data_IF_045471702287
#
_entry.id   IF_045471702287
#
_cell.length_a   1.000
_cell.length_b   1.000
_cell.length_c   1.000
_cell.angle_alpha   90.00
_cell.angle_beta   90.00
_cell.angle_gamma   90.00
#
_symmetry.space_group_name_H-M   'P 1'
#
loop_
_entity.id
_entity.type
_entity.pdbx_description
1 polymer ?
#
# COMPACT_ATOMS: atom_id res chain seq x y z
N UNK A 1 -19.73 4.14 3.10
CA UNK A 1 -18.39 3.54 2.30
C UNK A 1 -18.73 2.65 1.78
N UNK A 2 -18.28 2.27 0.63
CA UNK A 2 -18.42 0.66 -0.47
C UNK A 2 -17.04 0.30 -0.66
N UNK A 3 -16.68 -0.99 -0.60
CA UNK A 3 -15.63 -1.30 -1.21
C UNK A 3 -15.69 -1.97 -2.07
N UNK A 4 -14.71 -2.00 -3.56
CA UNK A 4 -14.70 -2.95 -4.58
C UNK A 4 -13.22 -3.91 -4.58
N UNK A 5 -13.14 -5.27 -4.78
CA UNK A 5 -11.98 -5.73 -4.50
C UNK A 5 -11.95 -6.54 -5.88
N UNK A 6 -11.20 -5.92 -6.90
CA UNK A 6 -11.05 -6.36 -7.89
C UNK A 6 -10.10 -7.48 -8.51
N UNK A 7 -10.31 -8.99 -8.08
CA UNK A 7 -9.25 -10.20 -8.12
C UNK A 7 -9.28 -10.32 -10.31
N UNK A 8 -7.44 -9.60 -10.39
CA UNK A 8 -7.19 -9.81 -11.58
C UNK A 8 -6.24 -11.36 -11.39
N UNK A 9 -6.68 -12.42 -12.33
CA UNK A 9 -5.95 -13.38 -12.91
C UNK A 9 -5.64 -14.34 -11.39
N UNK A 10 -6.62 -14.22 -10.47
CA UNK A 10 -6.77 -15.31 -9.86
C UNK A 10 -7.40 -16.39 -9.77
N UNK A 11 -6.89 -16.95 -9.12
CA UNK A 11 -7.31 -18.91 -9.00
C UNK A 11 -9.33 -18.74 -8.19
N UNK A 12 -9.60 -19.28 -8.94
CA UNK A 12 -11.25 -19.57 -7.95
C UNK A 12 -11.32 -19.91 -6.61
N UNK A 13 -10.22 -20.32 -6.56
CA UNK A 13 -9.95 -20.74 -4.67
C UNK A 13 -9.57 -19.47 -3.79
N UNK A 14 -8.61 -18.79 -4.48
CA UNK A 14 -7.97 -17.70 -3.52
C UNK A 14 -9.28 -16.52 -3.85
N UNK A 15 -10.15 -15.97 -4.43
CA UNK A 15 -11.60 -15.40 -4.55
C UNK A 15 -12.01 -15.76 -3.52
N UNK A 16 -12.48 -17.05 -3.20
CA UNK A 16 -13.42 -17.78 -2.19
C UNK A 16 -12.85 -17.62 -0.99
N UNK A 17 -11.72 -17.76 -0.27
CA UNK A 17 -11.02 -17.15 0.44
C UNK A 17 -11.32 -16.15 0.74
N UNK A 18 -10.96 -15.12 -0.48
CA UNK A 18 -11.08 -13.83 0.31
C UNK A 18 -12.97 -13.16 0.59
N UNK A 19 -13.92 -13.85 -0.24
CA UNK A 19 -15.22 -13.89 -0.40
C UNK A 19 -15.47 -14.32 1.64
N UNK A 20 -14.71 -15.45 1.81
CA UNK A 20 -15.42 -16.27 3.43
C UNK A 20 -14.63 -15.63 4.22
N UNK A 21 -13.54 -15.03 4.22
CA UNK A 21 -13.18 -14.11 5.29
C UNK A 21 -13.60 -12.73 5.40
N UNK A 22 -13.96 -12.30 3.87
CA UNK A 22 -14.81 -10.84 4.27
C UNK A 22 -16.18 -11.38 5.08
N UNK A 23 -17.16 -12.25 4.73
CA UNK A 23 -18.33 -12.63 5.01
C UNK A 23 -18.08 -13.12 6.55
N UNK A 24 -16.89 -14.15 7.31
CA UNK A 24 -16.78 -14.10 8.74
C UNK A 24 -16.77 -12.98 9.72
N UNK A 25 -16.24 -11.87 8.82
CA UNK A 25 -15.97 -10.13 9.43
C UNK A 25 -17.39 -9.29 9.11
N UNK A 26 -18.11 -9.40 8.77
CA UNK A 26 -19.28 -9.14 8.33
C UNK A 26 -19.12 -7.97 7.01
N UNK A 27 -17.70 -8.41 6.48
CA UNK A 27 -17.38 -7.05 5.69
C UNK A 27 -17.84 -7.12 4.17
N UNK A 28 -18.71 -8.39 3.84
CA UNK A 28 -19.36 -8.81 2.68
C UNK A 28 -20.74 -7.79 2.07
N UNK A 29 -21.01 -7.53 3.34
CA UNK A 29 -22.27 -6.48 2.95
C UNK A 29 -22.25 -5.12 2.23
N UNK A 30 -21.00 -4.73 2.57
CA UNK A 30 -20.67 -3.42 1.92
C UNK A 30 -19.19 -3.84 0.56
N UNK A 31 -19.23 -4.80 -0.03
CA UNK A 31 -18.14 -5.37 -0.53
C UNK A 31 -18.32 -5.68 -1.62
N UNK A 32 -18.26 -5.20 -2.86
CA UNK A 32 -18.66 -5.65 -4.14
C UNK A 32 -17.40 -6.87 -4.58
N UNK A 33 -17.34 -7.60 -4.91
CA UNK A 33 -16.40 -8.76 -5.88
C UNK A 33 -16.21 -8.73 -7.18
N UNK A 34 -15.31 -8.00 -8.02
CA UNK A 34 -15.33 -8.22 -9.55
C UNK A 34 -14.14 -9.17 -10.08
N UNK A 35 -13.58 -9.80 -10.45
CA UNK A 35 -12.97 -11.11 -10.82
C UNK A 35 -12.89 -11.40 -12.26
N UNK A 36 -11.41 -11.59 -12.54
CA UNK A 36 -11.29 -12.06 -13.69
C UNK A 36 -10.10 -13.58 -13.40
N UNK A 37 -10.84 -14.72 -13.62
CA UNK A 37 -10.03 -16.07 -13.11
C UNK A 37 -8.43 -16.39 -14.14
N UNK A 38 -7.56 -17.12 -13.86
CA UNK A 38 -6.49 -17.11 -14.11
C UNK A 38 -6.33 -17.96 -15.61
N UNK A 39 -7.81 -18.96 -15.73
CA UNK A 39 -8.03 -19.35 -17.27
C UNK A 39 -8.90 -19.23 -17.73
N UNK A 40 -9.06 -17.63 -17.83
CA UNK A 40 -10.12 -16.97 -18.59
C UNK A 40 -9.62 -16.23 -19.87
N UNK A 41 -9.95 -15.72 -20.80
CA UNK A 41 -9.76 -15.15 -22.18
C UNK A 41 -9.01 -13.92 -21.64
N UNK A 42 -7.48 -13.34 -22.02
CA UNK A 42 -6.94 -12.33 -21.88
C UNK A 42 -7.73 -11.01 -21.87
N UNK A 43 -8.92 -10.66 -22.86
CA UNK A 43 -9.74 -9.22 -22.84
C UNK A 43 -10.52 -9.66 -21.67
N UNK A 44 -11.18 -10.39 -21.41
CA UNK A 44 -11.90 -10.57 -20.00
C UNK A 44 -10.31 -9.72 -18.88
N UNK A 45 -9.72 -10.31 -18.57
CA UNK A 45 -8.57 -9.97 -17.52
C UNK A 45 -8.26 -8.69 -18.11
N UNK A 46 -8.15 -8.29 -19.16
CA UNK A 46 -7.86 -6.84 -19.30
C UNK A 46 -8.86 -5.80 -19.06
N UNK A 47 -10.05 -6.50 -19.22
CA UNK A 47 -11.25 -5.56 -18.81
C UNK A 47 -11.72 -5.22 -17.87
N UNK A 48 -11.40 -6.09 -16.86
CA UNK A 48 -11.96 -6.10 -15.38
C UNK A 48 -11.72 -4.92 -14.53
N UNK A 49 -10.60 -4.51 -14.31
CA UNK A 49 -10.45 -3.22 -14.25
C UNK A 49 -11.01 -1.80 -14.33
N UNK A 50 -11.73 -1.40 -15.70
CA UNK A 50 -12.22 -0.62 -16.50
C UNK A 50 -13.80 -0.80 -15.94
N UNK A 51 -14.14 -2.22 -15.51
CA UNK A 51 -15.49 -2.77 -15.27
C UNK A 51 -16.01 -1.90 -13.72
N UNK A 52 -14.73 -2.30 -12.62
CA UNK A 52 -14.88 -2.14 -12.00
C UNK A 52 -14.83 -0.38 -11.45
N UNK A 53 -13.93 -0.25 -12.07
CA UNK A 53 -13.99 1.27 -12.22
C UNK A 53 -14.99 2.18 -12.87
N UNK A 54 -16.13 1.96 -13.59
CA UNK A 54 -17.14 2.93 -13.92
C UNK A 54 -18.01 2.42 -13.35
N UNK A 55 -18.21 1.01 -12.49
CA UNK A 55 -19.04 0.88 -11.17
C UNK A 55 -19.17 1.79 -10.47
N UNK A 56 -17.84 2.17 -9.87
CA UNK A 56 -16.91 3.06 -8.70
C UNK A 56 -17.97 4.58 -9.27
N UNK A 57 -17.71 4.96 -10.50
CA UNK A 57 -17.42 6.51 -10.93
C UNK A 57 -19.34 6.53 -10.69
N UNK A 58 -20.09 5.41 -10.75
CA UNK A 58 -21.69 5.93 -10.97
C UNK A 58 -21.78 5.88 -9.18
N UNK A 59 -21.41 4.60 -8.55
CA UNK A 59 -21.69 4.92 -7.09
C UNK A 59 -20.99 5.99 -6.29
N UNK A 60 -19.80 6.74 -6.99
CA UNK A 60 -19.12 8.30 -6.72
C UNK A 60 -20.34 9.03 -6.92
N UNK A 61 -21.19 9.43 -7.91
CA UNK A 61 -22.11 10.00 -8.79
C UNK A 61 -23.13 10.00 -7.92
N UNK A 62 -23.49 9.02 -7.30
CA UNK A 62 -24.53 8.56 -6.24
C UNK A 62 -24.26 9.12 -5.01
N UNK A 63 -22.98 10.05 -4.41
CA UNK A 63 -22.34 10.50 -3.37
C UNK A 63 -21.84 9.37 -2.30
N UNK A 64 -21.72 8.47 -2.51
CA UNK A 64 -20.82 7.53 -2.13
C UNK A 64 -19.22 7.59 -2.17
N UNK A 65 -18.42 7.13 -0.88
CA UNK A 65 -17.63 7.10 -0.73
C UNK A 65 -16.84 5.78 -1.26
N UNK A 66 -16.45 5.45 -2.40
CA UNK A 66 -15.79 3.85 -2.40
C UNK A 66 -14.50 3.93 -2.90
N UNK A 67 -13.88 3.12 -1.98
CA UNK A 67 -12.35 1.89 -1.77
C UNK A 67 -12.30 0.94 -3.10
N UNK A 68 -11.27 1.19 -3.76
CA UNK A 68 -11.02 0.42 -4.77
C UNK A 68 -10.19 -0.19 -4.74
N UNK A 69 -9.61 -1.77 -4.57
CA UNK A 69 -8.33 -2.50 -4.42
C UNK A 69 -8.07 -3.43 -5.52
N UNK A 70 -7.42 -3.11 -6.09
CA UNK A 70 -7.25 -3.46 -7.75
C UNK A 70 -5.71 -5.02 -7.53
N UNK A 71 -5.96 -6.09 -7.37
CA UNK A 71 -4.86 -6.95 -7.17
C UNK A 71 -5.18 -7.94 -8.35
N UNK A 72 -3.68 -7.96 -8.88
CA UNK A 72 -3.10 -7.04 -9.17
C UNK A 72 -2.87 -6.17 -10.67
N UNK A 73 -2.17 -4.65 -10.39
CA UNK A 73 -1.87 -4.23 -11.95
C UNK A 73 -0.91 -5.17 -12.57
N UNK A 74 0.16 -6.00 -11.99
CA UNK A 74 1.45 -6.46 -12.92
C UNK A 74 0.72 -7.54 -13.69
N UNK A 75 -0.39 -8.58 -12.86
CA UNK A 75 -0.97 -9.50 -14.05
C UNK A 75 -2.03 -8.68 -14.92
N UNK A 76 -2.76 -7.57 -14.59
CA UNK A 76 -3.14 -6.93 -16.14
C UNK A 76 -2.06 -6.22 -17.03
N UNK A 77 -0.96 -5.98 -16.50
CA UNK A 77 0.07 -5.47 -17.47
C UNK A 77 0.41 -6.45 -18.31
N UNK A 78 0.83 -7.97 -17.77
CA UNK A 78 1.02 -9.07 -17.99
C UNK A 78 -0.12 -9.37 -19.71
N UNK A 79 -1.25 -9.43 -18.96
CA UNK A 79 -2.19 -10.00 -19.95
C UNK A 79 -2.32 -8.86 -21.77
N UNK A 80 -1.55 -7.48 -20.74
CA UNK A 80 -2.05 -6.27 -22.17
C UNK A 80 -0.42 -6.69 -23.50
N UNK A 81 0.33 -7.17 -22.39
CA UNK A 81 1.42 -7.49 -23.32
C UNK A 81 1.29 -8.47 -24.04
N UNK A 82 0.51 -9.94 -24.09
CA UNK A 82 0.21 -10.90 -24.53
C UNK A 82 -0.69 -10.77 -25.37
N UNK A 83 -1.89 -9.91 -25.60
CA UNK A 83 -2.79 -8.97 -26.09
C UNK A 83 -2.06 -8.35 -27.74
N UNK A 84 -1.02 -7.17 -26.84
CA UNK A 84 -0.16 -6.74 -27.65
C UNK A 84 0.49 -7.69 -28.92
N UNK A 85 1.08 -8.64 -27.74
CA UNK A 85 1.97 -9.55 -28.99
C UNK A 85 1.42 -10.25 -29.80
N UNK A 86 0.37 -11.19 -29.48
CA UNK A 86 -0.90 -11.66 -30.47
C UNK A 86 -1.37 -10.58 -31.27
N UNK A 87 -1.44 -9.88 -31.26
CA UNK A 87 -1.84 -8.26 -32.57
C UNK A 87 -0.70 -8.13 -33.20
N UNK A 88 0.25 -8.70 -33.34
CA UNK A 88 1.80 -8.02 -33.82
C UNK A 88 2.07 -6.97 -33.53
N UNK A 89 1.90 -6.04 -32.37
CA UNK A 89 2.10 -4.59 -32.16
C UNK A 89 3.91 -4.61 -31.92
N UNK A 90 4.40 -4.02 -32.58
CA UNK A 90 5.85 -3.87 -31.86
C UNK A 90 5.80 -3.38 -30.88
N UNK A 91 6.60 -4.25 -30.00
CA UNK A 91 7.05 -4.14 -28.33
C UNK A 91 7.65 -3.26 -27.99
N UNK A 92 7.57 -2.17 -27.09
CA UNK A 92 8.24 -1.31 -26.22
C UNK A 92 9.26 -1.91 -25.43
N UNK A 93 9.53 -1.62 -24.00
CA UNK A 93 10.40 -1.99 -23.22
C UNK A 93 10.18 -2.96 -22.54
N UNK A 94 10.95 -3.76 -21.97
CA UNK A 94 10.45 -5.36 -21.66
C UNK A 94 9.35 -5.99 -22.58
N UNK A 95 9.14 -5.86 -23.61
CA UNK A 95 7.73 -6.46 -24.22
C UNK A 95 7.11 -6.17 -24.14
N UNK A 96 6.87 -5.06 -23.24
CA UNK A 96 5.24 -4.32 -23.31
C UNK A 96 4.98 -3.34 -23.94
N UNK A 97 3.35 -3.06 -24.34
CA UNK A 97 3.10 -2.28 -25.30
C UNK A 97 3.87 -0.78 -25.14
N UNK A 98 4.19 0.00 -25.77
CA UNK A 98 4.49 1.29 -25.46
C UNK A 98 3.87 2.06 -24.79
N UNK A 99 2.58 1.88 -25.05
CA UNK A 99 1.53 2.48 -23.92
C UNK A 99 0.70 2.23 -22.90
N UNK A 100 1.32 1.55 -22.12
CA UNK A 100 1.22 0.34 -21.03
C UNK A 100 0.92 1.82 -19.95
N UNK A 101 1.73 2.62 -19.72
CA UNK A 101 1.78 3.49 -19.07
C UNK A 101 0.72 4.49 -19.35
N UNK A 102 0.00 4.68 -19.80
CA UNK A 102 -1.01 5.23 -20.59
C UNK A 102 -2.22 4.45 -19.92
N UNK A 103 -2.42 3.27 -20.55
CA UNK A 103 -3.53 2.35 -20.17
C UNK A 103 -3.94 2.05 -18.43
N UNK A 104 -2.29 2.08 -17.60
CA UNK A 104 -2.52 2.15 -16.34
C UNK A 104 -2.99 3.78 -15.54
N UNK A 105 -2.50 5.06 -16.21
CA UNK A 105 -2.87 6.25 -15.97
C UNK A 105 -4.34 6.51 -15.69
N UNK A 106 -4.90 5.87 -16.76
CA UNK A 106 -6.56 6.13 -17.64
C UNK A 106 -7.21 5.45 -16.13
N UNK A 107 -7.05 4.49 -15.67
CA UNK A 107 -6.80 3.28 -14.80
C UNK A 107 -6.89 4.34 -12.85
N UNK A 108 -6.38 4.89 -12.73
CA UNK A 108 -5.58 5.13 -11.55
C UNK A 108 -6.00 7.02 -11.50
N UNK A 109 -5.95 7.65 -12.51
CA UNK A 109 -6.34 9.17 -12.61
C UNK A 109 -7.92 9.16 -12.65
N UNK A 110 -8.83 8.16 -12.51
CA UNK A 110 -10.00 8.06 -11.93
C UNK A 110 -10.07 8.25 -10.22
N UNK A 111 -9.61 7.93 -9.14
CA UNK A 111 -8.86 8.37 -7.92
C UNK A 111 -9.21 9.81 -7.53
N UNK A 112 -10.56 10.29 -7.53
CA UNK A 112 -10.88 11.82 -7.20
C UNK A 112 -11.60 11.96 -6.12
N UNK A 113 -11.82 13.36 -5.72
CA UNK A 113 -13.14 13.99 -4.87
C UNK A 113 -14.16 13.90 -5.69
N UNK A 114 -15.26 13.97 -5.97
CA UNK A 114 -16.01 14.29 -6.72
C UNK A 114 -16.74 15.75 -6.11
N UNK A 115 -17.10 17.11 -6.82
CA UNK A 115 -17.87 18.14 -6.44
C UNK A 115 -18.62 17.80 -5.47
N UNK A 116 -19.89 17.48 -5.81
CA UNK A 116 -21.09 17.07 -5.34
C UNK A 116 -21.17 15.88 -4.15
N UNK A 117 -19.95 15.57 -3.27
CA UNK A 117 -20.14 14.87 -2.59
C UNK A 117 -19.36 13.47 -3.84
N UNK A 118 -18.77 12.19 -2.65
CA UNK A 118 -18.70 11.00 -3.16
C UNK A 118 -16.84 11.51 -3.61
N UNK A 119 -16.47 9.84 -3.36
CA UNK A 119 -14.40 9.79 -3.82
C UNK A 119 -14.83 8.38 -3.89
N UNK A 120 -13.59 8.11 -5.27
CA UNK A 120 -12.95 7.76 -5.42
C UNK A 120 -11.60 7.64 -4.48
N UNK A 121 -11.41 5.91 -4.28
CA UNK A 121 -9.37 5.54 -3.28
C UNK A 121 -9.21 4.16 -4.01
N UNK A 122 -8.07 4.61 -4.31
CA UNK A 122 -7.62 3.62 -5.42
C UNK A 122 -6.21 2.95 -5.08
N UNK A 123 -6.13 1.45 -4.45
CA UNK A 123 -4.95 0.83 -3.54
C UNK A 123 -4.96 -0.22 -5.06
N UNK A 124 -3.98 0.21 -5.86
CA UNK A 124 -3.35 -0.76 -6.61
C UNK A 124 -2.18 -1.42 -6.57
N UNK A 125 -2.25 -2.89 -6.16
CA UNK A 125 -1.51 -3.80 -5.64
C UNK A 125 -0.73 -4.19 -6.51
N UNK A 126 0.77 -4.17 -7.29
CA UNK A 126 1.54 -4.71 -7.36
C UNK A 126 2.84 -5.73 -6.86
N UNK A 127 2.75 -6.88 -7.65
CA UNK A 127 3.54 -8.18 -7.04
C UNK A 127 4.90 -7.76 -7.60
N UNK A 128 6.61 -7.47 -6.83
CA UNK A 128 7.65 -7.13 -7.42
C UNK A 128 8.01 -8.34 -7.49
N UNK A 129 9.03 -8.76 -8.54
CA UNK A 129 10.08 -10.36 -8.29
C UNK A 129 10.90 -9.50 -7.62
N UNK A 130 11.33 -10.46 -6.82
CA UNK A 130 13.16 -10.77 -5.74
C UNK A 130 12.54 -9.44 -5.31
N UNK A 131 11.63 -8.61 -4.51
CA UNK A 131 11.63 -7.65 -4.03
C UNK A 131 12.04 -6.31 -4.34
N UNK A 132 12.64 -6.41 -5.79
CA UNK A 132 13.01 -5.22 -7.12
C UNK A 132 11.65 -4.41 -7.77
N UNK A 133 11.42 -3.22 -6.90
CA UNK A 133 10.45 -2.01 -6.78
C UNK A 133 10.65 -1.33 -7.75
N UNK A 134 12.12 -1.04 -8.76
CA UNK A 134 12.89 -0.39 -9.69
C UNK A 134 12.48 -1.20 -11.49
N UNK A 135 11.34 -1.94 -11.04
CA UNK A 135 10.88 -3.04 -12.06
C UNK A 135 9.90 -1.68 -12.86
N UNK A 136 9.94 -1.90 -14.44
CA UNK A 136 9.04 -1.45 -15.42
C UNK A 136 8.04 -0.79 -14.82
N UNK A 137 7.20 -1.85 -15.08
CA UNK A 137 5.84 -1.54 -14.53
C UNK A 137 5.61 -1.25 -13.07
N UNK A 138 6.54 -1.71 -11.99
CA UNK A 138 6.18 -0.82 -10.55
C UNK A 138 6.72 0.38 -10.79
N UNK A 139 7.75 1.06 -11.12
CA UNK A 139 8.15 2.34 -11.83
C UNK A 139 7.01 3.37 -12.13
N UNK A 140 6.42 2.87 -12.99
CA UNK A 140 5.53 3.54 -13.90
C UNK A 140 4.18 3.41 -12.92
N UNK A 141 3.64 2.44 -12.21
CA UNK A 141 2.39 2.84 -11.09
C UNK A 141 3.00 3.59 -9.81
N UNK A 142 4.40 3.62 -9.52
CA UNK A 142 4.36 4.64 -8.33
C UNK A 142 4.37 6.14 -8.90
N UNK A 143 4.77 6.36 -10.00
CA UNK A 143 4.73 7.40 -10.55
C UNK A 143 3.59 8.03 -11.12
N UNK A 144 2.45 7.32 -11.12
CA UNK A 144 1.06 7.81 -11.28
C UNK A 144 0.40 8.03 -10.09
N UNK A 145 0.74 7.11 -9.12
CA UNK A 145 0.28 7.08 -7.51
C UNK A 145 0.35 8.50 -7.15
N UNK A 146 -0.20 8.50 -5.77
CA UNK A 146 -0.15 9.76 -4.74
C UNK A 146 1.34 9.60 -3.83
N UNK A 147 1.31 8.25 -3.90
CA UNK A 147 2.36 7.42 -2.42
C UNK A 147 2.05 5.80 -3.19
N UNK A 148 3.13 5.38 -2.14
CA UNK A 148 3.12 3.82 -1.98
C UNK A 148 3.45 3.08 -0.63
N UNK A 149 3.53 2.14 -0.35
CA UNK A 149 3.71 1.02 0.87
C UNK A 149 3.90 -0.16 -0.01
N UNK A 150 5.49 -0.13 0.24
CA UNK A 150 6.42 -0.92 0.00
C UNK A 150 6.27 -2.39 1.05
N UNK A 151 5.84 -3.15 0.92
CA UNK A 151 5.94 -4.29 2.15
C UNK A 151 7.77 -4.80 1.88
N UNK A 152 7.75 -5.82 2.66
CA UNK A 152 9.39 -6.51 2.45
C UNK A 152 9.02 -7.77 3.07
N UNK A 153 9.24 -9.06 1.87
CA UNK A 153 9.76 -10.37 2.93
C UNK A 153 10.93 -10.22 3.84
N UNK A 154 11.85 -9.66 3.74
CA UNK A 154 12.87 -9.44 4.88
C UNK A 154 12.32 -9.07 6.08
N UNK A 155 11.59 -8.08 6.48
CA UNK A 155 11.22 -7.43 7.64
C UNK A 155 9.95 -8.50 7.66
N UNK A 156 8.73 -9.09 6.77
CA UNK A 156 8.23 -10.39 7.36
C UNK A 156 8.77 -11.39 8.29
N UNK A 157 10.28 -11.95 7.51
CA UNK A 157 11.22 -12.88 8.35
C UNK A 157 11.36 -12.39 9.30
N UNK A 158 11.69 -11.10 9.92
CA UNK A 158 12.05 -10.63 11.09
C UNK A 158 10.84 -10.57 11.69
N UNK A 159 9.86 -10.90 11.58
CA UNK A 159 8.59 -11.11 12.39
C UNK A 159 8.07 -9.49 12.60
N UNK A 160 7.96 -8.19 11.89
CA UNK A 160 7.73 -7.13 11.62
C UNK A 160 6.22 -7.16 11.00
N UNK A 161 5.34 -6.54 11.49
CA UNK A 161 4.03 -6.76 11.48
C UNK A 161 3.03 -5.53 11.35
N UNK A 162 2.53 -4.75 10.11
CA UNK A 162 3.13 -5.15 8.18
C UNK A 162 4.42 -4.40 8.68
N UNK A 163 4.39 -5.89 7.42
CA UNK A 163 6.02 -5.90 6.97
C UNK A 163 6.68 -4.65 6.30
N UNK A 164 5.92 -3.44 6.64
CA UNK A 164 6.22 -2.00 6.01
C UNK A 164 8.10 -1.77 5.78
N UNK A 165 8.55 -1.58 4.52
CA UNK A 165 9.92 -0.47 4.48
C UNK A 165 9.10 0.49 4.68
N UNK A 166 9.71 0.76 6.35
CA UNK A 166 9.09 2.69 6.11
C UNK A 166 10.28 3.54 5.26
N UNK A 167 11.23 3.12 5.19
CA UNK A 167 12.10 4.36 4.12
C UNK A 167 11.92 4.37 3.06
N UNK A 168 11.17 3.06 2.15
CA UNK A 168 10.54 3.32 1.33
C UNK A 168 9.78 3.72 0.36
N UNK A 169 8.78 3.35 1.62
CA UNK A 169 7.37 4.18 1.92
C UNK A 169 6.99 5.10 1.39
N UNK A 170 6.51 6.15 0.69
CA UNK A 170 6.20 7.73 0.82
C UNK A 170 5.13 8.20 0.52
N UNK A 171 4.36 9.40 1.07
CA UNK A 171 3.50 9.52 0.65
C UNK A 171 3.62 11.15 0.08
N UNK A 172 2.90 11.51 -1.41
CA UNK A 172 3.55 13.08 -1.69
C UNK A 172 2.61 13.58 -1.25
N UNK A 173 1.35 13.62 -0.42
CA UNK A 173 0.15 14.34 0.00
C UNK A 173 1.01 14.75 1.65
N UNK A 174 1.42 13.87 2.36
CA UNK A 174 2.15 13.64 3.64
C UNK A 174 1.18 14.12 4.17
N UNK A 175 0.66 14.85 5.50
CA UNK A 175 0.07 14.85 6.68
C UNK A 175 -0.91 15.91 5.98
N UNK A 176 -1.29 16.23 5.13
CA UNK A 176 -2.51 17.32 4.53
C UNK A 176 -4.10 16.61 5.08
N UNK A 177 -4.06 15.75 5.55
CA UNK A 177 -5.64 15.45 5.47
C UNK A 177 -5.90 15.11 7.15
N UNK A 178 -4.41 14.86 7.69
CA UNK A 178 -4.36 14.61 8.94
C UNK A 178 -4.72 15.64 10.39
N UNK A 179 -5.20 15.89 11.10
CA UNK A 179 -5.33 16.71 12.16
C UNK A 179 -4.03 16.99 12.75
N UNK A 180 -3.67 18.58 13.40
CA UNK A 180 -2.50 18.83 13.82
C UNK A 180 -1.34 18.04 15.11
N UNK A 181 -1.97 17.77 15.34
CA UNK A 181 -1.74 16.96 16.79
C UNK A 181 -0.94 15.71 16.31
N UNK A 182 -1.76 14.71 15.44
CA UNK A 182 -1.33 13.25 14.31
C UNK A 182 0.11 13.92 13.60
N UNK A 183 -0.49 14.93 13.08
CA UNK A 183 0.69 15.38 12.13
C UNK A 183 2.45 15.29 12.65
N UNK A 184 1.69 16.49 14.23
CA UNK A 184 3.25 16.88 14.53
C UNK A 184 3.55 14.87 15.35
N UNK A 185 2.61 14.26 15.94
CA UNK A 185 3.40 13.17 16.31
C UNK A 185 3.30 12.02 15.49
N UNK A 186 3.36 12.07 14.07
CA UNK A 186 3.75 11.04 13.18
C UNK A 186 4.67 11.40 12.17
N UNK A 187 5.21 12.82 12.06
CA UNK A 187 6.45 13.22 11.87
C UNK A 187 7.46 12.77 13.15
N UNK A 188 7.39 12.74 14.57
CA UNK A 188 8.25 12.72 15.05
C UNK A 188 8.50 10.79 15.30
N UNK A 189 7.57 10.35 15.12
CA UNK A 189 7.50 8.72 15.14
C UNK A 189 8.61 8.21 13.64
N UNK A 190 7.96 8.96 12.90
CA UNK A 190 8.88 8.37 11.48
C UNK A 190 10.56 9.23 11.53
N UNK A 191 10.74 10.54 12.26
CA UNK A 191 11.75 10.70 12.44
C UNK A 191 12.99 9.62 13.21
N UNK A 192 12.57 9.05 14.58
CA UNK A 192 12.93 8.13 15.48
C UNK A 192 13.18 6.71 14.95
N UNK A 193 12.16 6.40 13.92
CA UNK A 193 11.94 5.53 13.65
C UNK A 193 13.02 4.90 12.64
N UNK A 194 13.57 6.28 11.43
CA UNK A 194 14.13 6.15 10.66
C UNK A 194 15.45 6.24 11.22
N UNK A 195 15.49 6.85 11.98
CA UNK A 195 17.18 7.12 12.28
C UNK A 195 17.96 5.53 13.28
N UNK A 196 16.85 5.53 13.65
CA UNK A 196 16.80 3.60 14.60
C UNK A 196 17.17 2.50 13.09
N UNK A 197 16.55 2.56 12.52
CA UNK A 197 16.14 1.90 11.37
C UNK A 197 17.98 1.84 10.39
N UNK A 198 18.44 3.51 10.37
CA UNK A 198 19.83 3.03 9.69
C UNK A 198 20.55 3.00 10.68
N UNK A 199 20.76 3.36 11.59
CA UNK A 199 21.92 2.83 12.97
C UNK A 199 21.39 1.47 12.93
N UNK A 200 20.45 0.52 13.41
CA UNK A 200 20.48 -0.49 13.37
C UNK A 200 21.09 -1.98 12.05
N UNK A 201 20.44 -1.46 10.84
CA UNK A 201 21.07 -1.63 9.79
C UNK A 201 23.07 -1.82 9.71
N UNK A 202 23.16 -0.79 10.22
CA UNK A 202 24.73 -0.61 10.23
C UNK A 202 25.81 -1.36 11.22
N UNK A 203 24.80 -1.87 12.46
CA UNK A 203 25.04 -2.29 13.30
C UNK A 203 24.88 -3.24 14.11
N UNK A 204 23.92 -4.22 13.67
CA UNK A 204 22.84 -5.58 13.36
C UNK A 204 24.23 -6.49 13.68
N UNK A 205 25.64 -6.48 13.60
CA UNK A 205 26.50 -7.67 13.62
C UNK A 205 27.58 -7.05 14.65
N UNK A 206 27.50 -5.60 15.51
CA UNK A 206 28.32 -4.81 16.42
C UNK A 206 27.24 -5.15 17.94
N UNK A 207 28.47 -5.31 19.34
CA UNK A 207 27.72 -5.86 20.37
C UNK A 207 27.48 -4.60 20.73
N UNK A 208 25.65 -4.31 21.19
CA UNK A 208 25.16 -2.85 21.48
C UNK A 208 26.02 -2.32 23.07
N UNK A 209 26.54 -3.53 23.97
CA UNK A 209 27.38 -2.52 24.93
C UNK A 209 29.11 -2.02 24.61
N UNK A 210 29.26 -2.41 23.38
CA UNK A 210 30.59 -1.23 22.99
C UNK A 210 30.26 0.23 22.23
N UNK A 211 28.64 0.28 22.13
CA UNK A 211 28.28 1.45 21.66
C UNK A 211 28.12 2.59 23.41
N UNK A 212 28.26 4.11 22.73
CA UNK A 212 28.57 5.25 23.39
C UNK A 212 26.86 5.45 23.85
N UNK A 213 26.78 6.06 25.15
CA UNK A 213 25.41 5.55 26.19
C UNK A 213 24.13 6.55 25.11
N UNK A 214 24.67 7.35 24.23
CA UNK A 214 23.60 8.12 23.55
C UNK A 214 23.08 7.03 22.00
N UNK A 215 23.91 6.72 21.82
CA UNK A 215 23.67 5.52 20.54
C UNK A 215 22.50 4.27 21.42
N UNK A 216 23.23 3.28 22.47
CA UNK A 216 22.35 3.12 23.21
C UNK A 216 20.71 3.06 23.60
N UNK A 217 20.35 4.23 24.27
CA UNK A 217 19.56 5.59 24.15
C UNK A 217 18.64 5.37 22.80
N UNK A 218 19.27 5.53 21.99
CA UNK A 218 18.80 5.58 20.67
C UNK A 218 18.20 4.56 20.15
N UNK A 219 18.87 3.54 20.59
CA UNK A 219 18.89 2.02 20.05
C UNK A 219 17.23 1.14 20.75
N UNK A 220 17.48 1.73 21.89
CA UNK A 220 16.48 0.98 22.77
C UNK A 220 14.84 1.90 22.64
N UNK A 221 14.99 3.45 22.60
CA UNK A 221 13.82 3.84 21.96
C UNK A 221 12.80 3.71 20.58
N UNK A 222 13.97 3.17 19.33
CA UNK A 222 13.60 2.97 17.99
C UNK A 222 13.01 1.71 18.31
N UNK A 223 13.50 0.50 18.92
CA UNK A 223 13.06 -0.23 19.23
C UNK A 223 11.57 -0.72 19.23
N UNK A 224 10.96 0.40 20.46
CA UNK A 224 9.99 0.70 21.42
C UNK A 224 8.91 0.62 20.12
N UNK A 225 9.70 1.85 19.48
CA UNK A 225 8.91 2.28 18.41
C UNK A 225 8.40 1.10 17.23
N UNK A 226 9.10 0.32 17.05
CA UNK A 226 9.05 -0.73 16.13
C UNK A 226 8.38 -1.73 17.00
N UNK A 227 8.19 -2.20 18.17
CA UNK A 227 7.46 -2.90 18.77
C UNK A 227 5.79 -2.43 19.02
N UNK A 228 5.91 -1.20 18.97
CA UNK A 228 4.57 -0.99 19.25
C UNK A 228 3.93 -0.35 17.69
N UNK A 229 4.41 -0.32 16.87
CA UNK A 229 4.07 -0.14 15.54
C UNK A 229 4.10 -1.83 15.01
N UNK A 230 3.88 -3.04 15.23
CA UNK A 230 3.80 -4.26 15.55
C UNK A 230 2.47 -4.72 15.40
N UNK A 231 1.29 -4.78 14.82
CA UNK A 231 0.05 -4.95 15.21
C UNK A 231 -0.64 -6.21 14.66
N UNK A 232 -1.81 -7.17 15.56
CA UNK A 232 -2.23 -8.09 14.92
C UNK A 232 -3.03 -7.94 13.86
N UNK A 233 -2.75 -8.93 12.87
CA UNK A 233 -3.88 -9.00 11.05
C UNK A 233 -5.17 -8.24 11.14
N UNK A 234 -5.84 -8.29 12.10
CA UNK A 234 -7.46 -7.52 12.39
C UNK A 234 -7.16 -6.87 13.71
N UNK A 235 -6.70 -6.20 14.21
CA UNK A 235 -6.69 -5.42 15.27
C UNK A 235 -6.59 -4.11 14.79
N UNK A 236 -7.43 -3.23 14.13
CA UNK A 236 -6.94 -2.01 13.90
C UNK A 236 -6.66 -1.12 14.91
N UNK A 237 -6.09 0.06 15.18
CA UNK A 237 -6.17 1.08 16.12
C UNK A 237 -6.65 2.11 15.77
N UNK A 238 -7.27 2.63 16.73
CA UNK A 238 -8.44 4.36 16.77
C UNK A 238 -7.35 5.06 16.64
N UNK A 239 -7.80 6.42 16.22
CA UNK A 239 -7.01 7.55 16.05
C UNK A 239 -6.49 8.13 17.43
N UNK A 240 -7.10 7.65 18.35
CA UNK A 240 -7.32 7.54 19.90
C UNK A 240 -5.91 7.17 20.78
N UNK A 241 -6.16 5.89 20.23
CA UNK A 241 -5.02 4.76 20.88
C UNK A 241 -3.78 5.21 20.15
N UNK A 242 -3.76 5.65 18.77
CA UNK A 242 -2.45 6.01 18.46
C UNK A 242 -1.81 7.15 18.66
N UNK A 243 -2.23 8.04 19.12
CA UNK A 243 -2.13 9.55 20.08
C UNK A 243 -1.03 8.68 21.14
N UNK A 244 -2.39 7.98 22.23
CA UNK A 244 -1.95 7.81 23.22
C UNK A 244 -0.55 6.91 23.31
N UNK A 245 -0.92 5.88 21.99
CA UNK A 245 0.41 5.21 22.14
C UNK A 245 2.09 5.39 21.89
N UNK A 246 1.99 6.56 21.73
CA UNK A 246 3.35 7.46 21.39
C UNK A 246 3.59 8.84 21.92
N UNK A 247 2.62 9.13 23.12
CA UNK A 247 2.91 10.11 23.86
C UNK A 247 4.43 10.75 24.75
N UNK A 248 4.68 9.20 25.08
CA UNK A 248 5.79 9.52 25.41
C UNK A 248 7.34 9.87 24.98
N UNK A 249 7.04 10.14 23.43
CA UNK A 249 7.85 10.62 22.78
C UNK A 249 8.18 12.34 22.73
N UNK A 250 6.58 13.01 23.11
CA UNK A 250 6.77 14.65 22.93
C UNK A 250 7.01 14.71 24.18
N UNK A 251 6.90 13.96 24.80
CA UNK A 251 7.56 14.06 26.60
C UNK A 251 8.82 14.34 26.72
N UNK A 252 9.59 13.17 26.21
CA UNK A 252 11.24 12.81 25.88
C UNK A 252 11.55 13.97 25.17
N UNK A 253 10.88 14.78 23.98
CA UNK A 253 11.66 16.13 23.20
C UNK A 253 11.34 17.29 24.69
N UNK A 254 10.28 17.21 25.01
CA UNK A 254 9.99 18.74 26.27
C UNK A 254 11.11 18.42 26.86
N UNK A 255 11.60 17.57 27.35
CA UNK A 255 12.28 17.24 28.18
C UNK A 255 14.27 17.65 28.07
N UNK A 256 14.48 17.28 26.63
CA UNK A 256 15.50 17.43 26.06
C UNK A 256 15.69 19.14 25.44
N UNK A 257 14.51 19.52 25.54
CA UNK A 257 14.55 21.34 25.13
C UNK A 257 14.75 22.05 26.47
N UNK A 258 14.58 21.74 27.54
CA UNK A 258 14.73 21.84 29.17
C UNK A 258 16.26 22.09 29.69
#
# INVERSE_FOLDING_TARGET
>A
MVCIYVAIGKTKKEVKDIYYELTKRGAASYTIIIASFNDELPNRTYLTPYVALSIAEEMMMDSYDVLVVIDDLKKHADVYRQISLASKKTPGRDAYPSDIFYAHSRLLEKGCQHKNGGSITILPIVETKSSDITDYISTNIISICDGQLVLSSKNFAKGQKPALNYGLSVSRLGGNVQAPDMKKLGSLVRRELLEYLEVRDIYELANIDEMGEELQHRMKEGKIILDKLNQNKFAPKSKEEMLELYKFLEEGENNANR
#
